data_IF_148621422740
#
_entry.id   IF_148621422740
#
_cell.length_a   1.000
_cell.length_b   1.000
_cell.length_c   1.000
_cell.angle_alpha   90.00
_cell.angle_beta   90.00
_cell.angle_gamma   90.00
#
_symmetry.space_group_name_H-M   'P 1'
#
loop_
_entity.id
_entity.type
_entity.pdbx_description
1 polymer ?
#
# COMPACT_ATOMS: atom_id res chain seq x y z
N UNK A 1 9.48 1.39 -9.66
CA UNK A 1 10.62 1.21 -8.57
C UNK A 1 9.05 1.12 -7.38
N UNK A 2 8.86 0.84 -6.52
CA UNK A 2 8.18 0.48 -5.22
C UNK A 2 7.96 1.41 -4.04
N UNK A 3 7.21 2.02 -3.67
CA UNK A 3 6.58 3.47 -2.83
C UNK A 3 6.32 2.54 -1.46
N UNK A 4 6.58 2.87 -0.36
CA UNK A 4 5.97 2.18 0.74
C UNK A 4 5.66 3.47 1.55
N UNK A 5 4.11 3.55 1.87
CA UNK A 5 3.50 4.44 2.90
C UNK A 5 3.21 3.21 4.16
N UNK A 6 3.98 3.84 5.25
CA UNK A 6 3.20 3.03 6.92
C UNK A 6 2.15 3.90 7.11
N UNK A 7 1.66 3.52 8.50
CA UNK A 7 0.50 3.82 9.79
C UNK A 7 1.46 4.69 9.99
N UNK A 8 0.31 6.01 10.52
CA UNK A 8 0.60 7.26 11.14
C UNK A 8 1.82 7.77 12.15
N UNK A 9 1.97 6.23 13.10
CA UNK A 9 3.61 6.24 13.80
C UNK A 9 4.42 5.60 13.19
N UNK A 10 4.15 5.19 12.10
CA UNK A 10 5.44 4.24 11.13
C UNK A 10 6.70 5.03 11.19
N UNK A 11 7.58 4.75 11.09
CA UNK A 11 9.04 5.58 10.88
C UNK A 11 9.24 4.45 9.19
N UNK A 12 10.44 5.21 8.86
CA UNK A 12 10.62 4.56 7.59
C UNK A 12 11.48 2.91 7.58
N UNK A 13 11.37 2.55 8.70
CA UNK A 13 12.03 1.35 9.03
C UNK A 13 10.97 0.18 9.15
N UNK A 14 9.72 0.83 9.75
CA UNK A 14 8.75 0.17 10.38
C UNK A 14 9.37 -0.70 11.58
N UNK A 15 8.20 -1.21 11.89
CA UNK A 15 8.08 -2.20 13.08
C UNK A 15 9.50 -3.30 12.99
N UNK A 16 10.08 -3.97 13.50
CA UNK A 16 11.71 -4.66 13.53
C UNK A 16 12.08 -4.41 12.09
N UNK A 17 12.08 -3.28 12.08
CA UNK A 17 13.64 -3.05 10.57
C UNK A 17 12.07 -3.53 9.55
N UNK A 18 11.16 -3.64 9.13
CA UNK A 18 10.60 -4.88 8.31
C UNK A 18 10.89 -3.91 6.73
N UNK A 19 10.69 -2.68 7.01
CA UNK A 19 10.47 -2.19 5.06
C UNK A 19 12.09 -1.83 4.82
N UNK A 20 12.88 -1.46 6.14
CA UNK A 20 14.52 -1.93 5.75
C UNK A 20 14.84 -3.20 4.60
N UNK A 21 14.03 -4.26 5.51
CA UNK A 21 14.26 -5.71 4.86
C UNK A 21 14.06 -6.29 4.01
N UNK A 22 12.44 -5.49 3.63
CA UNK A 22 11.67 -5.62 2.12
C UNK A 22 12.43 -4.95 0.77
N UNK A 23 13.26 -3.51 1.39
CA UNK A 23 13.89 -2.70 0.47
C UNK A 23 14.84 -3.50 -0.11
N UNK A 24 15.72 -3.96 1.15
CA UNK A 24 17.17 -5.19 0.54
C UNK A 24 16.61 -5.93 0.08
N UNK A 25 15.62 -6.73 0.00
CA UNK A 25 15.32 -8.24 -0.57
C UNK A 25 14.94 -7.67 -1.99
N UNK A 26 13.92 -6.58 -2.20
CA UNK A 26 13.69 -5.97 -3.60
C UNK A 26 14.55 -5.69 -4.66
N UNK A 27 15.15 -4.47 -4.06
CA UNK A 27 16.51 -4.45 -4.81
C UNK A 27 17.94 -5.16 -5.07
N UNK A 28 18.14 -6.04 -3.64
CA UNK A 28 18.91 -7.15 -4.46
C UNK A 28 18.43 -8.01 -5.49
N UNK A 29 17.08 -8.63 -4.99
CA UNK A 29 16.67 -9.93 -6.24
C UNK A 29 15.68 -9.13 -7.39
N UNK A 30 15.74 -8.10 -7.50
CA UNK A 30 14.84 -7.11 -8.73
C UNK A 30 15.54 -6.10 -9.48
N UNK A 31 16.79 -5.37 -8.77
CA UNK A 31 17.34 -4.24 -9.03
C UNK A 31 16.44 -2.58 -9.05
N UNK A 32 15.16 -3.28 -7.98
CA UNK A 32 14.10 -1.96 -7.79
C UNK A 32 14.30 -1.02 -7.06
N UNK A 33 14.72 0.15 -7.30
CA UNK A 33 14.46 1.43 -6.13
C UNK A 33 13.39 0.83 -5.37
N UNK A 34 13.56 1.24 -4.16
CA UNK A 34 12.34 1.15 -2.76
C UNK A 34 12.38 2.51 -1.91
N UNK A 35 11.07 3.27 -2.25
CA UNK A 35 11.40 4.70 -1.39
C UNK A 35 10.38 4.39 -0.05
N UNK A 36 10.91 4.88 1.09
CA UNK A 36 9.73 4.51 2.21
C UNK A 36 9.64 5.80 3.31
N UNK A 37 8.46 6.14 2.48
CA UNK A 37 8.12 7.54 3.11
C UNK A 37 8.42 7.65 4.78
N UNK A 38 8.88 9.06 5.46
CA UNK A 38 9.07 9.26 7.05
C UNK A 38 7.78 9.93 7.41
N UNK A 39 7.03 10.19 6.33
CA UNK A 39 5.93 11.66 6.73
C UNK A 39 5.11 10.73 7.24
N UNK A 40 4.44 11.45 8.97
CA UNK A 40 3.90 11.27 9.55
C UNK A 40 2.31 11.49 9.21
N UNK A 41 1.17 10.58 9.23
CA UNK A 41 0.09 11.06 9.05
C UNK A 41 -1.02 12.29 9.95
N UNK A 42 0.04 13.09 10.65
CA UNK A 42 -1.05 13.92 11.24
C UNK A 42 -0.81 15.31 10.57
N UNK A 43 -0.05 15.24 9.41
CA UNK A 43 -0.24 16.33 8.44
C UNK A 43 -1.08 16.24 7.27
N UNK A 44 -1.39 17.04 6.82
CA UNK A 44 -2.61 16.39 6.08
C UNK A 44 -1.07 16.09 4.72
N UNK A 45 -0.97 14.74 4.17
CA UNK A 45 -0.15 14.10 3.40
C UNK A 45 -0.70 14.29 1.89
N UNK A 46 -0.35 14.85 1.39
CA UNK A 46 0.13 15.22 -0.17
C UNK A 46 1.12 14.05 -0.97
N UNK A 47 0.51 12.63 -1.29
CA UNK A 47 1.42 12.00 -2.27
C UNK A 47 1.68 12.15 -3.15
N UNK A 48 0.70 13.21 -4.23
CA UNK A 48 1.23 13.61 -4.86
C UNK A 48 2.13 14.17 -4.78
N UNK A 49 2.42 14.90 -4.06
CA UNK A 49 3.53 16.02 -3.86
C UNK A 49 5.05 14.85 -3.44
N UNK A 50 4.99 14.21 -2.50
CA UNK A 50 5.95 12.99 -2.13
C UNK A 50 6.89 12.47 -3.21
N UNK A 51 5.48 11.94 -4.27
CA UNK A 51 5.74 10.95 -5.37
C UNK A 51 7.05 11.86 -6.11
N UNK A 52 6.30 12.92 -6.36
CA UNK A 52 7.21 13.96 -7.18
C UNK A 52 8.23 14.56 -6.95
N UNK A 53 8.65 14.61 -5.31
CA UNK A 53 9.72 15.01 -5.14
C UNK A 53 10.73 13.89 -5.23
N UNK A 54 10.28 12.55 -4.78
CA UNK A 54 11.25 10.97 -5.05
C UNK A 54 11.47 10.77 -6.72
N UNK A 55 10.22 11.08 -7.50
CA UNK A 55 10.84 11.60 -9.15
C UNK A 55 12.19 12.37 -9.73
N UNK A 56 11.88 13.59 -8.76
CA UNK A 56 12.78 14.30 -9.30
C UNK A 56 14.29 14.06 -8.32
N UNK A 57 14.48 13.14 -7.19
CA UNK A 57 15.29 13.21 -6.87
C UNK A 57 15.94 11.76 -7.72
N UNK A 58 15.21 10.58 -8.06
CA UNK A 58 15.33 9.79 -9.47
C UNK A 58 16.25 10.16 -10.70
N UNK A 59 15.71 11.36 -10.71
CA UNK A 59 15.57 11.67 -12.38
C UNK A 59 14.94 11.05 -12.74
N UNK A 60 14.03 10.10 -12.92
CA UNK A 60 13.17 9.62 -13.38
C UNK A 60 11.72 9.81 -13.65
N UNK A 61 10.95 9.17 -14.52
CA UNK A 61 9.56 8.93 -14.06
C UNK A 61 9.40 7.18 -14.77
N UNK A 62 9.26 6.88 -13.76
CA UNK A 62 8.46 4.96 -13.81
C UNK A 62 7.32 4.65 -13.57
N UNK A 63 6.72 3.62 -13.71
CA UNK A 63 5.72 3.14 -13.46
C UNK A 63 6.06 2.92 -11.74
N UNK A 64 5.01 3.24 -10.61
CA UNK A 64 4.73 3.22 -9.16
C UNK A 64 4.36 2.12 -8.91
N UNK A 65 5.03 0.96 -8.20
CA UNK A 65 4.42 -0.12 -7.11
C UNK A 65 4.25 0.65 -6.04
N UNK A 66 2.64 0.75 -5.70
CA UNK A 66 2.75 1.34 -3.95
C UNK A 66 2.14 0.47 -3.50
N UNK A 67 2.99 0.41 -1.75
CA UNK A 67 2.01 -0.17 -1.08
C UNK A 67 1.98 0.43 0.51
N UNK A 68 0.75 0.52 0.60
CA UNK A 68 -0.01 1.51 2.06
C UNK A 68 -0.20 0.43 2.94
N UNK A 69 0.17 0.59 4.28
CA UNK A 69 -0.32 0.05 5.25
C UNK A 69 -0.42 0.73 6.86
N UNK A 70 -1.94 -0.05 6.80
CA UNK A 70 -2.83 0.64 7.45
C UNK A 70 -3.26 1.80 6.94
N UNK A 71 -3.19 3.55 8.02
CA UNK A 71 -3.51 5.12 7.33
C UNK A 71 -2.51 5.12 6.29
N UNK A 72 -1.59 4.57 5.87
CA UNK A 72 -1.24 4.58 4.78
C UNK A 72 -1.68 3.97 3.81
N UNK A 73 -2.20 2.91 3.52
CA UNK A 73 -3.02 2.11 2.65
C UNK A 73 -4.39 3.15 2.49
N UNK A 74 -5.37 3.71 3.32
CA UNK A 74 -6.44 4.74 3.62
C UNK A 74 -5.89 5.72 2.60
N UNK A 75 -4.36 6.53 2.80
CA UNK A 75 -3.67 7.63 2.34
C UNK A 75 -4.25 7.35 0.82
N UNK A 76 -3.60 6.27 0.39
CA UNK A 76 -3.44 5.90 -1.04
C UNK A 76 -4.80 5.71 -1.41
N UNK A 77 -5.88 5.19 -1.51
CA UNK A 77 -7.24 5.18 -1.82
C UNK A 77 -7.52 6.53 -1.73
N UNK A 78 -7.99 6.84 -0.86
CA UNK A 78 -8.39 8.21 -1.02
C UNK A 78 -7.75 9.03 -1.96
N UNK A 79 -6.37 8.95 -2.30
CA UNK A 79 -5.64 10.54 -3.23
C UNK A 79 -5.41 9.46 -5.08
N UNK A 80 -5.60 8.47 -4.44
CA UNK A 80 -5.26 7.75 -5.87
C UNK A 80 -6.32 8.20 -7.20
N UNK A 81 -7.41 8.64 -7.06
CA UNK A 81 -8.34 9.29 -8.42
C UNK A 81 -7.73 10.17 -9.21
N UNK A 82 -6.60 11.15 -8.41
CA UNK A 82 -5.83 11.85 -8.74
C UNK A 82 -4.58 11.81 -8.86
N UNK A 83 -3.86 10.84 -8.71
CA UNK A 83 -2.93 10.44 -9.03
C UNK A 83 -2.78 9.41 -10.05
N UNK A 84 -1.75 10.10 -11.11
CA UNK A 84 -2.25 8.91 -12.72
C UNK A 84 -1.31 7.67 -12.71
N UNK A 85 -0.06 7.40 -12.00
CA UNK A 85 0.57 7.06 -11.82
C UNK A 85 0.69 5.79 -10.76
N UNK A 86 -0.88 5.89 -9.76
CA UNK A 86 -0.79 4.42 -8.92
C UNK A 86 -2.21 4.00 -9.68
N UNK A 87 -1.19 2.79 -10.46
CA UNK A 87 -2.38 1.89 -10.54
C UNK A 87 -2.09 0.16 -10.33
N UNK A 88 -1.11 0.27 -9.54
CA UNK A 88 -0.41 -0.91 -8.98
C UNK A 88 -0.38 -0.80 -7.07
N UNK A 89 -1.46 -1.22 -6.52
CA UNK A 89 -1.66 -0.82 -4.80
C UNK A 89 -1.74 -2.16 -4.20
N UNK A 90 -1.21 -2.17 -3.33
CA UNK A 90 -1.20 -3.26 -2.16
C UNK A 90 -0.99 -2.64 -1.04
N UNK A 91 -2.63 -2.89 -0.31
CA UNK A 91 -3.32 -2.21 0.74
C UNK A 91 -3.08 -2.90 2.15
N UNK A 92 -2.79 -3.21 2.90
CA UNK A 92 -2.36 -3.77 3.89
C UNK A 92 -3.34 -3.28 5.19
N UNK A 93 -4.12 -3.93 5.75
CA UNK A 93 -4.51 -3.59 7.45
C UNK A 93 -5.27 -2.33 6.71
N UNK A 94 -5.90 -1.63 6.18
CA UNK A 94 -6.35 -0.53 5.91
C UNK A 94 -7.79 -0.47 6.92
N UNK A 95 -7.78 0.90 7.68
CA UNK A 95 -9.10 0.61 8.67
C UNK A 95 -10.13 1.49 7.53
N UNK A 96 -10.67 0.58 6.88
CA UNK A 96 -12.08 0.79 5.80
C UNK A 96 -13.05 1.91 6.85
N UNK A 97 -13.01 1.37 7.69
CA UNK A 97 -14.33 2.57 8.51
C UNK A 97 -14.36 3.49 9.03
N UNK A 98 -12.67 4.51 8.76
CA UNK A 98 -12.33 5.60 9.17
C UNK A 98 -13.57 6.62 8.19
N UNK A 99 -13.13 6.09 7.13
CA UNK A 99 -13.18 7.06 5.60
C UNK A 99 -13.81 6.36 4.68
N UNK A 100 -15.31 4.95 5.20
CA UNK A 100 -15.81 4.48 4.04
C UNK A 100 -16.55 5.22 2.48
N UNK A 101 -16.94 6.34 2.77
CA UNK A 101 -17.64 7.28 1.57
C UNK A 101 -16.59 7.74 0.87
N UNK A 102 -15.36 8.13 1.86
CA UNK A 102 -14.31 8.02 0.32
C UNK A 102 -13.69 7.39 -0.23
N UNK A 103 -13.34 6.14 0.02
CA UNK A 103 -12.89 5.15 0.09
C UNK A 103 -13.48 4.32 -1.26
N UNK A 104 -15.33 4.27 -1.33
CA UNK A 104 -16.16 4.09 -2.31
C UNK A 104 -15.70 4.85 -3.17
N UNK A 105 -15.78 6.56 -3.00
CA UNK A 105 -15.90 7.17 -3.88
C UNK A 105 -14.65 6.88 -5.13
N UNK A 106 -13.61 6.85 -3.72
CA UNK A 106 -12.08 6.60 -5.12
C UNK A 106 -12.30 5.20 -5.85
N UNK A 107 -12.52 4.10 -5.03
CA UNK A 107 -12.99 2.76 -6.23
C UNK A 107 -13.68 2.96 -6.63
N UNK A 108 -14.60 3.71 -7.03
CA UNK A 108 -15.42 4.30 -8.19
C UNK A 108 -15.35 4.57 -9.29
N UNK A 109 -14.54 5.41 -9.17
CA UNK A 109 -13.61 6.66 -10.05
C UNK A 109 -12.57 6.29 -10.64
N UNK A 110 -11.67 5.60 -9.86
CA UNK A 110 -10.66 5.54 -10.07
C UNK A 110 -10.68 4.49 -11.17
N UNK A 111 -9.68 4.45 -12.32
CA UNK A 111 -9.95 3.44 -14.05
C UNK A 111 -8.78 3.12 -13.62
N UNK A 112 -9.47 1.43 -14.28
CA UNK A 112 -7.85 1.00 -15.04
C UNK A 112 -6.75 0.37 -13.67
N UNK A 113 -6.65 0.62 -12.54
CA UNK A 113 -6.18 0.19 -11.34
C UNK A 113 -6.19 -0.85 -10.77
N UNK A 114 -4.97 -1.47 -10.20
CA UNK A 114 -5.55 -3.11 -9.34
C UNK A 114 -5.17 -2.65 -7.91
N UNK A 115 -6.47 -2.59 -7.06
CA UNK A 115 -6.35 -2.26 -5.83
C UNK A 115 -6.29 -4.18 -5.00
N UNK A 116 -4.82 -4.34 -4.54
CA UNK A 116 -4.74 -5.56 -3.99
C UNK A 116 -5.23 -5.43 -2.04
N UNK A 117 -5.83 -5.63 -1.45
CA UNK A 117 -5.99 -5.35 -0.23
C UNK A 117 -5.65 -6.95 0.59
N UNK A 118 -5.05 -6.92 1.58
CA UNK A 118 -4.82 -7.49 1.89
C UNK A 118 -4.85 -7.62 3.78
N UNK A 119 -5.49 -8.38 4.48
CA UNK A 119 -6.33 -8.15 5.71
C UNK A 119 -5.71 -9.66 6.79
N UNK A 120 -5.08 -9.15 7.78
CA UNK A 120 -4.81 -10.22 8.60
C UNK A 120 -6.15 -10.65 9.66
N UNK A 121 -6.37 -11.90 9.51
CA UNK A 121 -7.60 -12.59 9.87
C UNK A 121 -7.66 -11.88 11.56
N UNK A 122 -6.79 -11.27 12.21
CA UNK A 122 -6.63 -11.30 14.16
C UNK A 122 -6.66 -9.58 13.32
N UNK A 123 -6.49 -8.60 13.09
CA UNK A 123 -6.92 -7.61 12.50
C UNK A 123 -7.71 -6.86 13.12
N UNK A 124 -8.50 -6.00 13.68
CA UNK A 124 -10.05 -5.20 13.92
C UNK A 124 -10.60 -4.66 12.21
N UNK A 125 -10.12 -4.37 11.59
CA UNK A 125 -10.32 -4.28 10.07
C UNK A 125 -10.47 -5.12 9.13
N UNK A 126 -10.86 -6.14 9.49
CA UNK A 126 -11.29 -7.67 8.86
C UNK A 126 -12.93 -7.95 9.11
N UNK A 127 -12.80 -7.35 10.40
CA UNK A 127 -14.30 -7.66 10.08
C UNK A 127 -15.41 -6.72 9.19
N UNK A 128 -14.87 -5.72 8.92
CA UNK A 128 -15.34 -4.48 7.72
C UNK A 128 -15.09 -5.02 6.53
N UNK A 129 -14.47 -6.20 6.54
CA UNK A 129 -13.94 -6.50 4.88
C UNK A 129 -15.22 -6.47 4.17
N UNK A 130 -16.75 -7.26 4.75
CA UNK A 130 -18.01 -6.78 3.95
C UNK A 130 -18.71 -5.79 3.24
N UNK A 131 -17.84 -4.45 3.29
CA UNK A 131 -17.84 -3.17 3.56
C UNK A 131 -17.54 -2.79 1.78
N UNK A 132 -16.45 -3.91 1.12
CA UNK A 132 -16.31 -3.52 0.10
C UNK A 132 -16.85 -4.47 -0.87
N UNK A 133 -17.88 -5.25 -0.64
CA UNK A 133 -18.41 -6.70 -1.25
C UNK A 133 -19.85 -5.54 -2.41
N UNK A 134 -20.04 -4.49 -2.09
CA UNK A 134 -20.91 -3.95 -2.95
C UNK A 134 -20.20 -2.57 -3.59
N UNK A 135 -19.49 -2.75 -3.45
CA UNK A 135 -18.55 -1.49 -4.48
C UNK A 135 -18.51 -1.45 -5.64
N UNK A 136 -19.12 -1.05 -6.36
CA UNK A 136 -18.85 -0.35 -7.69
C UNK A 136 -17.53 0.04 -8.34
N UNK A 137 -16.69 -1.32 -8.77
CA UNK A 137 -15.34 -0.63 -8.60
C UNK A 137 -15.14 -0.30 -10.54
N UNK A 138 -14.46 0.19 -11.09
CA UNK A 138 -13.76 0.66 -12.19
C UNK A 138 -12.53 0.01 -12.63
N UNK A 139 -12.02 -0.10 -11.40
CA UNK A 139 -10.71 -1.12 -11.40
C UNK A 139 -10.67 -2.76 -10.88
N UNK A 140 -9.58 -3.28 -11.10
CA UNK A 140 -9.51 -4.65 -10.62
C UNK A 140 -9.74 -4.21 -8.82
N UNK A 141 -10.59 -5.36 -8.08
CA UNK A 141 -10.24 -5.45 -6.92
C UNK A 141 -9.70 -7.16 -6.15
N UNK A 142 -8.51 -7.44 -5.52
CA UNK A 142 -7.90 -8.56 -4.74
C UNK A 142 -8.28 -8.40 -3.64
N UNK A 143 -8.97 -9.67 -2.65
CA UNK A 143 -8.52 -9.54 -1.59
C UNK A 143 -7.90 -10.55 -0.87
N UNK A 144 -6.98 -10.41 -0.30
CA UNK A 144 -6.09 -11.51 0.44
C UNK A 144 -6.37 -11.36 2.16
N UNK A 145 -6.77 -13.18 2.69
CA UNK A 145 -6.57 -12.47 3.84
C UNK A 145 -5.30 -13.76 4.64
N UNK A 146 -4.63 -13.31 5.69
CA UNK A 146 -3.73 -13.60 6.10
C UNK A 146 -4.31 -14.68 7.34
N UNK A 147 -3.88 -15.14 7.48
CA UNK A 147 -4.61 -16.26 8.65
C UNK A 147 -3.79 -15.84 10.02
N UNK A 148 -4.45 -15.67 11.33
CA UNK A 148 -3.11 -15.36 12.46
C UNK A 148 -2.57 -13.96 12.33
N UNK A 149 -2.73 -13.14 11.20
CA UNK A 149 -2.15 -11.82 11.30
C UNK A 149 -2.72 -10.42 12.23
N UNK A 150 -1.81 -10.03 12.99
CA UNK A 150 -2.67 -9.06 13.50
C UNK A 150 -2.24 -7.91 12.65
N UNK A 151 -2.65 -6.73 13.31
CA UNK A 151 -2.37 -5.14 12.77
C UNK A 151 -0.89 -5.20 11.86
N UNK A 152 0.30 -5.48 12.92
CA UNK A 152 1.58 -5.45 12.89
C UNK A 152 2.13 -6.67 11.95
N UNK A 153 1.64 -7.79 11.64
CA UNK A 153 2.16 -9.47 11.61
C UNK A 153 3.30 -9.43 12.64
N UNK A 154 2.87 -9.20 13.80
CA UNK A 154 4.10 -9.92 14.83
C UNK A 154 4.23 -11.60 14.83
N UNK A 155 5.13 -11.90 14.77
CA UNK A 155 5.58 -12.86 14.45
C UNK A 155 4.93 -13.85 13.04
N UNK A 156 4.66 -13.31 12.30
CA UNK A 156 4.77 -12.81 10.90
C UNK A 156 5.37 -12.19 9.92
N UNK A 157 6.48 -11.98 10.42
CA UNK A 157 7.29 -11.24 9.44
C UNK A 157 7.48 -11.53 8.28
N UNK A 158 8.61 -12.61 8.11
CA UNK A 158 7.95 -13.36 6.89
C UNK A 158 7.13 -13.45 6.08
N UNK A 159 5.97 -13.83 6.36
CA UNK A 159 4.58 -13.60 5.32
C UNK A 159 4.35 -11.70 5.09
N UNK A 160 4.52 -11.46 5.79
CA UNK A 160 4.37 -9.81 5.41
C UNK A 160 5.29 -9.62 4.41
N UNK A 161 6.61 -9.61 4.53
CA UNK A 161 8.09 -9.80 3.46
C UNK A 161 7.12 -10.39 1.95
N UNK A 162 6.61 -11.79 2.26
CA UNK A 162 6.36 -12.18 1.26
C UNK A 162 5.40 -11.34 0.34
N UNK A 163 4.30 -11.06 0.69
CA UNK A 163 3.42 -9.81 0.50
C UNK A 163 3.68 -8.95 -0.51
N UNK A 164 5.33 -8.53 -0.13
CA UNK A 164 5.49 -7.52 -0.94
C UNK A 164 6.45 -7.67 -1.99
N UNK A 165 7.03 -9.16 -1.73
CA UNK A 165 7.71 -10.11 -3.08
C UNK A 165 6.55 -10.61 -4.10
N UNK A 166 6.04 -11.48 -3.72
CA UNK A 166 4.74 -11.37 -4.68
C UNK A 166 4.07 -10.10 -5.52
N UNK A 167 3.75 -9.48 -4.76
CA UNK A 167 3.50 -8.31 -5.40
C UNK A 167 4.06 -7.70 -6.47
N UNK A 168 5.57 -7.35 -6.21
CA UNK A 168 6.57 -7.20 -7.10
C UNK A 168 6.36 -8.20 -8.10
N UNK A 169 7.05 -9.43 -8.35
CA UNK A 169 6.58 -10.80 -9.19
C UNK A 169 5.59 -9.79 -10.12
N UNK A 170 4.16 -10.27 -10.03
CA UNK A 170 3.41 -9.83 -10.39
C UNK A 170 2.84 -8.41 -11.27
N UNK A 171 3.87 -7.49 -10.68
CA UNK A 171 3.29 -6.38 -11.41
C UNK A 171 4.75 -5.93 -12.17
N UNK A 172 5.99 -6.62 -12.30
CA UNK A 172 7.29 -5.83 -12.99
C UNK A 172 7.20 -6.50 -14.30
N UNK A 173 7.03 -5.77 -15.32
CA UNK A 173 7.30 -6.13 -16.49
C UNK A 173 8.95 -7.03 -16.38
N UNK A 174 8.91 -8.44 -17.01
CA UNK A 174 9.75 -9.70 -17.15
C UNK A 174 10.81 -8.93 -18.77
#
# INVERSE_FOLDING_TARGET
>A
MLFIKGGSDSTYYGYNNKYLDIARTINEKYGLTVAVSSNKLFSKIDLKAELQSVFTALNTHHQVLFAGVSSGAIAAIEQSPDIYDLQKLLLINPPITISLPKIKRSLETKKGACFNFVFGSNDPSYRFLPLLDNVKSQSSINIKIVEGADHNFKGLESEFKDLFIYFVENNIDK
#
